data_IF_653756442056
#
_entry.id   IF_653756442056
#
_cell.length_a   1.000
_cell.length_b   1.000
_cell.length_c   1.000
_cell.angle_alpha   90.00
_cell.angle_beta   90.00
_cell.angle_gamma   90.00
#
_symmetry.space_group_name_H-M   'P 1'
#
loop_
_entity.id
_entity.type
_entity.pdbx_description
1 polymer ?
#
# COMPACT_ATOMS: atom_id res chain seq x y z
N UNK A 1 -92.15 7.66 -28.94
CA UNK A 1 -91.54 6.68 -28.96
C UNK A 1 -90.10 6.78 -29.83
N UNK A 2 -89.52 6.79 -28.97
CA UNK A 2 -87.86 6.84 -29.73
C UNK A 2 -87.27 6.12 -28.82
N UNK A 3 -86.80 4.37 -29.41
CA UNK A 3 -85.98 3.82 -28.60
C UNK A 3 -84.91 3.95 -28.81
N UNK A 4 -84.01 4.50 -28.12
CA UNK A 4 -82.47 4.38 -27.79
C UNK A 4 -81.93 3.57 -28.30
N UNK A 5 -81.26 2.97 -29.07
CA UNK A 5 -80.69 2.20 -29.33
C UNK A 5 -79.16 2.00 -28.92
N UNK A 6 -79.26 1.38 -27.44
CA UNK A 6 -78.17 1.32 -26.57
C UNK A 6 -77.06 0.30 -27.36
N UNK A 7 -76.42 0.17 -28.21
CA UNK A 7 -75.33 -0.32 -28.47
C UNK A 7 -74.68 -0.28 -27.80
N UNK A 8 -73.81 -0.90 -27.04
CA UNK A 8 -73.20 -1.69 -26.41
C UNK A 8 -71.55 -0.75 -26.44
N UNK A 9 -71.21 0.18 -25.83
CA UNK A 9 -70.45 0.90 -26.12
C UNK A 9 -69.05 -0.07 -25.07
N UNK A 10 -69.60 -1.18 -24.36
CA UNK A 10 -68.64 -2.22 -23.45
C UNK A 10 -67.75 -2.66 -24.40
N UNK A 11 -66.97 -3.63 -25.58
CA UNK A 11 -66.28 -3.64 -26.14
C UNK A 11 -64.71 -2.61 -26.23
N UNK A 12 -65.32 -1.30 -26.64
CA UNK A 12 -64.68 0.22 -26.49
C UNK A 12 -63.96 0.56 -24.93
N UNK A 13 -64.80 0.62 -23.92
CA UNK A 13 -63.92 0.43 -22.63
C UNK A 13 -63.01 -0.60 -22.47
N UNK A 14 -63.48 -1.38 -22.31
CA UNK A 14 -62.12 -3.00 -21.82
C UNK A 14 -61.07 -2.95 -22.48
N UNK A 15 -61.31 -2.44 -23.82
CA UNK A 15 -59.78 -2.13 -24.75
C UNK A 15 -59.10 -1.02 -24.47
N UNK A 16 -59.65 0.42 -23.74
CA UNK A 16 -59.05 1.65 -22.99
C UNK A 16 -58.69 1.13 -21.82
N UNK A 17 -59.27 0.48 -21.24
CA UNK A 17 -58.42 0.00 -20.14
C UNK A 17 -57.44 -1.21 -19.88
N UNK A 18 -57.40 -1.91 -20.55
CA UNK A 18 -56.42 -2.75 -20.85
C UNK A 18 -55.27 -2.18 -21.35
N UNK A 19 -55.15 -1.06 -22.29
CA UNK A 19 -54.23 -0.15 -22.99
C UNK A 19 -53.46 0.53 -21.79
N UNK A 20 -54.85 1.39 -21.47
CA UNK A 20 -54.23 1.98 -19.99
C UNK A 20 -53.86 1.11 -19.07
N UNK A 21 -54.05 -0.38 -18.38
CA UNK A 21 -53.23 -1.00 -17.79
C UNK A 21 -51.95 -1.96 -18.02
N UNK A 22 -51.57 -1.40 -19.17
CA UNK A 22 -50.34 -1.77 -20.03
C UNK A 22 -49.20 -1.53 -19.20
N UNK A 23 -48.70 0.13 -18.95
CA UNK A 23 -47.70 0.70 -18.65
C UNK A 23 -47.71 -0.04 -17.13
N UNK A 24 -48.79 0.32 -16.44
CA UNK A 24 -49.17 -0.37 -15.05
C UNK A 24 -48.40 -1.89 -14.80
N UNK A 25 -48.72 -2.91 -15.42
CA UNK A 25 -48.07 -4.24 -15.60
C UNK A 25 -46.87 -4.22 -15.80
N UNK A 26 -46.45 -3.30 -17.08
CA UNK A 26 -44.59 -3.05 -17.17
C UNK A 26 -43.88 -2.80 -15.80
N UNK A 27 -44.67 -1.71 -15.26
CA UNK A 27 -43.66 -0.92 -13.79
C UNK A 27 -43.93 -1.98 -12.48
N UNK A 28 -44.98 -2.98 -13.01
CA UNK A 28 -44.85 -4.09 -11.93
C UNK A 28 -43.58 -4.98 -11.73
N UNK A 29 -43.70 -5.85 -13.62
CA UNK A 29 -42.71 -6.34 -13.92
C UNK A 29 -41.44 -6.08 -13.58
N UNK A 30 -41.13 -4.56 -13.56
CA UNK A 30 -39.94 -4.05 -14.07
C UNK A 30 -39.60 -4.46 -12.24
N UNK A 31 -40.59 -3.40 -10.94
CA UNK A 31 -40.35 -3.67 -9.74
C UNK A 31 -40.25 -4.80 -9.12
N UNK A 32 -41.12 -5.58 -9.45
CA UNK A 32 -40.99 -7.46 -9.21
C UNK A 32 -40.06 -8.17 -9.55
N UNK A 33 -39.26 -7.83 -10.64
CA UNK A 33 -38.27 -7.85 -11.10
C UNK A 33 -36.39 -8.04 -10.63
N UNK A 34 -36.64 -6.39 -10.22
CA UNK A 34 -35.63 -5.84 -9.28
C UNK A 34 -35.96 -6.39 -8.02
N UNK A 35 -36.92 -6.63 -7.16
CA UNK A 35 -37.27 -7.32 -6.03
C UNK A 35 -36.50 -8.20 -6.16
N UNK A 36 -36.88 -9.80 -7.10
CA UNK A 36 -36.54 -10.68 -7.14
C UNK A 36 -34.58 -10.59 -6.97
N UNK A 37 -34.28 -10.07 -7.71
CA UNK A 37 -32.57 -9.21 -8.21
C UNK A 37 -32.01 -9.23 -6.90
N UNK A 38 -32.39 -8.22 -5.98
CA UNK A 38 -32.30 -7.61 -4.62
C UNK A 38 -32.09 -8.80 -3.47
N UNK A 39 -33.28 -9.34 -3.76
CA UNK A 39 -33.58 -11.16 -2.75
C UNK A 39 -31.96 -11.76 -2.89
N UNK A 40 -31.90 -12.35 -4.08
CA UNK A 40 -30.60 -12.90 -4.66
C UNK A 40 -29.91 -12.54 -4.32
N UNK A 41 -29.14 -11.29 -4.64
CA UNK A 41 -27.92 -10.57 -4.20
C UNK A 41 -28.02 -10.49 -3.05
N UNK A 42 -28.72 -10.25 -2.02
CA UNK A 42 -28.94 -10.75 -0.48
C UNK A 42 -28.73 -11.97 -0.33
N UNK A 43 -29.41 -13.11 -0.75
CA UNK A 43 -28.76 -14.34 -0.18
C UNK A 43 -27.33 -14.31 -0.34
N UNK A 44 -27.23 -14.26 -1.41
CA UNK A 44 -25.91 -14.79 -1.95
C UNK A 44 -24.22 -13.94 -0.85
N UNK A 45 -24.68 -12.53 -0.80
CA UNK A 45 -24.26 -11.83 0.23
C UNK A 45 -24.07 -12.54 1.61
N UNK A 46 -25.13 -12.64 1.85
CA UNK A 46 -25.16 -13.43 3.38
C UNK A 46 -24.44 -14.79 3.23
N UNK A 47 -24.61 -15.59 2.42
CA UNK A 47 -24.03 -17.21 2.16
C UNK A 47 -22.50 -17.13 2.17
N UNK A 48 -22.22 -15.89 0.79
CA UNK A 48 -20.47 -15.35 1.23
C UNK A 48 -20.10 -14.82 2.42
N UNK A 49 -20.58 -13.96 3.16
CA UNK A 49 -20.15 -13.65 4.35
C UNK A 49 -19.92 -14.82 5.23
N UNK A 50 -21.21 -15.73 5.50
CA UNK A 50 -20.92 -17.24 6.58
C UNK A 50 -19.76 -17.83 5.99
N UNK A 51 -19.56 -18.26 4.77
CA UNK A 51 -18.14 -18.61 3.96
C UNK A 51 -17.10 -18.10 4.12
N UNK A 52 -16.99 -16.52 4.46
CA UNK A 52 -15.87 -15.74 4.80
C UNK A 52 -15.40 -16.28 6.25
N UNK A 53 -16.46 -15.86 7.21
CA UNK A 53 -16.07 -16.25 8.63
C UNK A 53 -15.65 -17.57 8.84
N UNK A 54 -16.53 -18.78 8.31
CA UNK A 54 -15.73 -20.35 8.32
C UNK A 54 -14.28 -20.04 7.84
N UNK A 55 -14.04 -19.59 6.71
CA UNK A 55 -12.18 -19.60 6.19
C UNK A 55 -11.68 -18.39 6.86
N UNK A 56 -12.08 -17.82 8.61
CA UNK A 56 -11.32 -16.72 8.90
C UNK A 56 -11.10 -15.41 9.00
N UNK A 57 -11.68 -14.85 7.05
CA UNK A 57 -10.99 -14.31 6.63
C UNK A 57 -12.03 -12.84 7.47
N UNK A 58 -11.58 -11.33 7.47
CA UNK A 58 -12.12 -10.82 8.53
C UNK A 58 -13.35 -10.57 6.87
N UNK A 59 -14.26 -9.74 7.86
CA UNK A 59 -15.84 -9.24 7.02
C UNK A 59 -16.28 -7.75 7.77
N UNK A 60 -16.08 -7.27 8.70
CA UNK A 60 -16.13 -6.52 9.89
C UNK A 60 -15.36 -6.14 10.88
N UNK A 61 -15.58 -5.27 11.64
CA UNK A 61 -14.64 -4.27 12.54
C UNK A 61 -14.19 -5.68 13.65
N UNK A 62 -15.26 -6.81 14.41
CA UNK A 62 -15.13 -7.38 15.13
C UNK A 62 -14.06 -8.48 14.70
N UNK A 63 -14.53 -9.26 13.46
CA UNK A 63 -13.33 -9.92 12.93
C UNK A 63 -12.44 -10.00 12.60
N UNK A 64 -11.87 -8.27 12.59
CA UNK A 64 -10.49 -7.56 12.06
C UNK A 64 -9.71 -7.40 13.24
N UNK A 65 -10.95 -7.30 14.30
CA UNK A 65 -9.92 -7.23 16.06
C UNK A 65 -9.47 -8.15 16.08
N UNK A 66 -10.24 -9.90 15.79
CA UNK A 66 -10.01 -11.10 16.10
C UNK A 66 -8.92 -11.33 15.80
N UNK A 67 -8.46 -11.17 13.71
CA UNK A 67 -7.29 -11.19 13.27
C UNK A 67 -6.11 -10.55 13.86
N UNK A 68 -6.53 -9.47 14.01
CA UNK A 68 -5.33 -8.26 14.55
C UNK A 68 -4.71 -8.81 15.82
N UNK A 69 -5.37 -9.56 16.90
CA UNK A 69 -5.08 -9.80 18.41
C UNK A 69 -4.56 -11.40 17.82
N UNK A 70 -4.87 -12.24 16.64
CA UNK A 70 -4.25 -13.33 16.71
C UNK A 70 -2.78 -13.02 16.07
N UNK A 71 -2.52 -12.44 15.13
CA UNK A 71 -1.49 -12.05 14.63
C UNK A 71 -0.19 -11.00 14.78
N UNK A 72 -0.43 -10.27 16.21
CA UNK A 72 0.22 -9.44 16.81
C UNK A 72 0.47 -10.06 18.47
N UNK A 73 1.28 -9.45 18.77
CA UNK A 73 1.84 -9.81 20.03
C UNK A 73 1.52 -8.88 21.35
N UNK A 74 0.60 -9.08 22.70
CA UNK A 74 0.19 -8.50 23.43
C UNK A 74 1.78 -8.11 24.45
N UNK A 75 3.11 -8.46 24.24
CA UNK A 75 4.28 -9.01 24.61
C UNK A 75 5.09 -7.28 24.53
N UNK A 76 5.38 -6.94 25.67
CA UNK A 76 6.11 -5.33 25.39
C UNK A 76 5.29 -4.02 25.00
N UNK A 77 3.84 -4.29 24.80
CA UNK A 77 3.47 -3.54 24.25
C UNK A 77 2.80 -1.86 25.03
N UNK A 78 2.88 -2.32 26.01
CA UNK A 78 3.63 -0.91 27.26
C UNK A 78 4.64 -0.46 27.30
N UNK A 79 6.15 -1.25 26.52
CA UNK A 79 7.29 -1.01 26.66
C UNK A 79 7.17 0.23 25.14
N UNK A 80 6.76 -0.29 24.56
CA UNK A 80 6.46 0.35 23.07
C UNK A 80 5.90 1.46 23.03
N UNK A 81 4.66 1.92 23.71
CA UNK A 81 4.10 3.04 24.23
C UNK A 81 5.01 4.22 24.69
N UNK A 82 5.68 3.29 25.82
CA UNK A 82 6.90 4.29 26.41
C UNK A 82 7.88 4.46 25.78
N UNK A 83 8.41 4.06 24.85
CA UNK A 83 9.50 4.10 23.91
C UNK A 83 9.18 5.11 22.75
N UNK A 84 8.03 4.91 22.01
CA UNK A 84 7.39 6.04 20.92
C UNK A 84 6.93 7.62 21.94
N UNK A 85 6.91 7.42 22.78
CA UNK A 85 6.51 8.85 23.53
C UNK A 85 7.89 9.54 24.01
N UNK A 86 8.98 8.38 24.50
CA UNK A 86 9.94 9.07 24.79
C UNK A 86 10.53 9.65 23.46
N UNK A 87 10.35 8.81 21.97
CA UNK A 87 11.27 9.25 20.86
C UNK A 87 10.70 10.69 20.23
N UNK A 88 9.13 10.68 20.82
CA UNK A 88 8.55 11.91 20.32
C UNK A 88 9.63 13.16 20.82
N UNK A 89 9.38 12.71 22.31
CA UNK A 89 10.53 14.12 23.05
C UNK A 89 11.29 14.02 22.39
N UNK A 90 12.33 13.89 22.26
CA UNK A 90 13.88 13.51 21.39
C UNK A 90 13.39 14.08 20.17
N UNK A 91 12.45 14.21 19.60
CA UNK A 91 12.39 14.84 17.90
C UNK A 91 11.58 15.69 18.29
N UNK A 92 10.60 16.62 19.54
CA UNK A 92 10.35 18.20 19.63
C UNK A 92 11.78 18.64 19.84
N UNK A 93 12.26 18.34 20.48
CA UNK A 93 14.02 18.85 20.98
C UNK A 93 14.50 19.30 19.68
N UNK A 94 14.21 18.84 18.53
CA UNK A 94 15.21 19.30 16.60
C UNK A 94 14.74 20.41 16.79
N UNK A 95 15.90 21.32 16.45
CA UNK A 95 15.60 22.51 15.97
C UNK A 95 15.01 22.81 14.21
N UNK A 96 14.45 23.68 14.18
CA UNK A 96 13.79 23.36 13.18
C UNK A 96 14.59 24.10 11.74
N UNK A 97 14.61 22.93 10.96
CA UNK A 97 15.71 23.12 9.94
C UNK A 97 15.34 24.04 8.90
N UNK A 98 15.81 25.32 8.79
CA UNK A 98 15.42 25.74 6.98
C UNK A 98 15.83 24.71 6.00
N UNK A 99 15.07 25.17 5.06
CA UNK A 99 14.72 24.17 4.10
C UNK A 99 16.04 23.06 3.45
N UNK A 100 16.08 21.97 3.28
CA UNK A 100 17.14 20.84 3.03
C UNK A 100 18.11 21.58 2.29
N UNK A 101 19.39 22.42 2.77
CA UNK A 101 20.66 22.55 1.74
C UNK A 101 20.82 21.12 0.93
N UNK A 102 20.90 21.15 -0.59
CA UNK A 102 21.05 20.21 -1.41
C UNK A 102 22.67 19.78 -0.88
N UNK A 103 23.45 20.16 -0.12
CA UNK A 103 24.47 19.79 0.23
C UNK A 103 24.80 18.85 1.45
N UNK A 104 25.31 17.59 1.51
CA UNK A 104 25.62 16.57 2.32
C UNK A 104 25.54 17.55 4.24
N UNK A 105 24.14 17.77 4.75
CA UNK A 105 24.31 18.55 6.02
C UNK A 105 25.39 18.25 6.42
N UNK A 106 26.33 18.66 7.05
CA UNK A 106 27.51 19.27 7.59
C UNK A 106 26.98 18.50 9.20
N UNK A 107 27.04 17.65 10.09
CA UNK A 107 26.34 16.80 11.10
C UNK A 107 27.12 18.10 12.28
N UNK A 108 26.11 18.57 12.91
CA UNK A 108 26.22 19.39 13.93
C UNK A 108 26.40 19.27 15.48
N UNK A 109 27.51 19.60 16.06
CA UNK A 109 27.61 19.32 17.32
C UNK A 109 26.44 19.36 18.52
N UNK A 110 25.12 19.80 18.06
CA UNK A 110 23.93 19.61 18.83
C UNK A 110 23.23 18.12 18.36
N UNK A 111 23.29 18.08 16.65
CA UNK A 111 22.80 16.56 16.62
C UNK A 111 23.68 15.56 17.19
N UNK A 112 25.21 15.74 17.34
CA UNK A 112 25.59 14.82 18.10
C UNK A 112 24.78 14.73 19.30
N UNK A 113 24.99 15.51 20.39
CA UNK A 113 24.46 15.48 21.76
C UNK A 113 22.99 14.94 21.59
N UNK A 114 22.35 15.32 20.60
CA UNK A 114 21.23 14.91 20.64
C UNK A 114 20.89 13.11 20.37
N UNK A 115 21.98 12.53 19.61
CA UNK A 115 22.19 11.06 19.40
C UNK A 115 22.18 10.74 20.63
N UNK A 116 23.43 11.45 21.48
CA UNK A 116 24.05 10.63 22.87
C UNK A 116 22.76 10.63 24.21
N UNK A 117 21.41 11.57 23.82
CA UNK A 117 20.87 11.63 24.57
C UNK A 117 19.62 10.29 23.85
N UNK A 118 19.43 9.84 22.90
CA UNK A 118 18.88 9.14 22.43
C UNK A 118 19.41 7.60 22.52
N UNK A 119 20.61 7.40 22.84
CA UNK A 119 21.28 5.96 23.13
C UNK A 119 20.13 5.49 24.00
N UNK A 120 19.74 5.50 24.97
CA UNK A 120 18.64 4.50 25.69
C UNK A 120 17.45 3.92 25.01
N UNK A 121 17.14 5.09 23.85
CA UNK A 121 15.93 5.23 23.28
C UNK A 121 16.18 3.74 22.09
N UNK A 122 17.48 3.92 21.71
CA UNK A 122 17.71 2.93 20.54
C UNK A 122 18.21 1.83 21.20
N UNK A 123 18.87 1.64 22.26
CA UNK A 123 19.02 0.26 23.05
C UNK A 123 17.60 -0.22 23.63
N UNK A 124 16.64 0.67 23.91
CA UNK A 124 15.62 0.38 23.80
C UNK A 124 14.78 -0.28 23.18
N UNK A 125 14.58 0.00 21.60
CA UNK A 125 14.44 -0.37 20.48
C UNK A 125 15.31 -1.30 20.06
N UNK A 126 16.31 -1.75 19.98
CA UNK A 126 17.21 -3.17 20.32
C UNK A 126 16.74 -4.12 20.86
N UNK A 127 16.41 -3.82 22.35
CA UNK A 127 16.15 -5.04 22.78
C UNK A 127 14.91 -5.57 22.33
N UNK A 128 13.77 -4.29 22.15
CA UNK A 128 12.34 -4.68 21.81
C UNK A 128 11.93 -5.69 20.56
N UNK A 129 12.87 -5.32 19.58
CA UNK A 129 12.63 -5.68 18.23
C UNK A 129 13.56 -7.51 18.17
N UNK A 130 13.79 -7.59 19.36
CA UNK A 130 14.61 -9.04 19.53
C UNK A 130 13.46 -10.00 19.38
N UNK A 131 12.41 -9.64 19.43
CA UNK A 131 11.30 -10.68 19.27
C UNK A 131 10.85 -9.69 17.63
N UNK A 132 10.27 -11.10 16.83
CA UNK A 132 10.55 -10.21 15.36
C UNK A 132 9.02 -10.76 15.06
N UNK A 133 7.95 -10.58 15.97
CA UNK A 133 6.54 -10.85 16.00
C UNK A 133 5.65 -8.91 16.02
N UNK A 134 5.07 -8.87 15.11
CA UNK A 134 4.09 -7.67 15.21
C UNK A 134 3.75 -6.98 16.70
N UNK A 135 3.54 -5.70 17.28
CA UNK A 135 3.28 -5.57 18.21
C UNK A 135 1.71 -5.55 18.43
N UNK A 136 1.07 -5.99 19.32
CA UNK A 136 -0.36 -5.17 19.36
C UNK A 136 -0.29 -3.63 19.98
N UNK A 137 -1.19 -3.29 18.84
CA UNK A 137 -1.75 -1.75 19.76
C UNK A 137 -2.90 -1.69 19.92
N UNK A 138 -3.50 -0.51 20.75
CA UNK A 138 -4.79 -0.51 21.20
C UNK A 138 -5.61 -0.02 20.14
N UNK A 139 -5.96 -0.63 18.95
CA UNK A 139 -6.30 -0.07 17.92
C UNK A 139 -8.30 -0.59 18.18
N UNK A 140 -9.09 0.54 18.08
CA UNK A 140 -10.18 0.56 17.95
C UNK A 140 -10.75 0.54 16.06
N UNK A 141 -11.18 -0.69 16.00
CA UNK A 141 -11.82 -1.04 14.22
C UNK A 141 -12.92 -0.12 13.96
N UNK A 142 -12.88 1.03 13.47
CA UNK A 142 -14.18 1.59 13.12
C UNK A 142 -14.09 2.14 11.67
N UNK A 143 -14.24 0.91 10.65
CA UNK A 143 -14.31 0.93 9.53
C UNK A 143 -12.78 2.21 8.79
N UNK A 144 -13.37 2.84 7.89
CA UNK A 144 -12.74 3.78 7.33
C UNK A 144 -11.95 5.14 8.74
N UNK A 145 -12.92 4.71 9.99
CA UNK A 145 -12.50 5.96 10.94
C UNK A 145 -11.73 5.17 11.95
N UNK A 146 -11.07 3.97 11.72
CA UNK A 146 -10.00 3.64 12.26
C UNK A 146 -8.80 4.12 12.74
N UNK A 147 -8.81 4.99 14.40
CA UNK A 147 -7.56 6.00 14.45
C UNK A 147 -6.12 5.09 14.46
N UNK A 148 -5.18 5.51 13.11
CA UNK A 148 -4.01 4.57 13.25
C UNK A 148 -2.77 5.61 13.85
N UNK A 149 -3.07 6.10 15.16
CA UNK A 149 -1.91 6.76 15.63
C UNK A 149 -0.49 6.55 15.52
N UNK A 150 -0.38 4.74 15.94
CA UNK A 150 0.49 4.74 16.30
C UNK A 150 1.52 4.30 14.53
N UNK A 151 0.43 4.37 13.40
CA UNK A 151 1.55 4.77 12.15
C UNK A 151 2.21 5.69 11.88
N UNK A 152 1.42 6.57 12.97
CA UNK A 152 2.08 8.29 12.47
C UNK A 152 3.85 7.75 13.74
N UNK A 153 3.83 7.67 15.06
CA UNK A 153 4.78 7.25 15.67
C UNK A 153 5.74 6.69 15.43
N UNK A 154 5.22 5.39 14.55
CA UNK A 154 6.29 4.47 13.51
C UNK A 154 7.17 5.52 13.40
N UNK A 155 6.98 6.77 12.20
CA UNK A 155 7.60 7.58 11.38
C UNK A 155 8.70 8.10 12.33
N UNK A 156 8.47 8.27 13.20
CA UNK A 156 9.25 9.53 14.29
C UNK A 156 10.65 8.23 14.45
N UNK A 157 10.07 7.20 15.39
CA UNK A 157 11.15 5.80 15.18
C UNK A 157 12.37 5.90 14.17
N UNK A 158 11.78 5.82 13.26
CA UNK A 158 12.45 5.66 11.55
C UNK A 158 13.13 6.65 11.33
N UNK A 159 13.00 7.68 11.30
CA UNK A 159 13.54 9.59 11.45
C UNK A 159 14.47 9.21 13.05
N UNK A 160 14.48 9.00 14.04
CA UNK A 160 15.56 9.11 15.11
C UNK A 160 16.68 8.09 14.17
N UNK A 161 16.34 6.74 14.20
CA UNK A 161 17.32 5.62 13.30
C UNK A 161 18.22 6.27 12.58
N UNK A 162 17.61 7.37 11.53
CA UNK A 162 17.82 7.74 10.41
C UNK A 162 19.06 8.48 10.69
N UNK A 163 18.86 9.64 11.66
CA UNK A 163 19.72 10.65 12.69
C UNK A 163 20.92 9.90 12.70
N UNK A 164 20.91 8.97 13.80
CA UNK A 164 21.52 8.05 14.25
C UNK A 164 22.67 7.84 13.43
N UNK A 165 22.06 7.33 11.92
CA UNK A 165 22.93 6.63 10.92
C UNK A 165 23.76 7.52 10.35
N UNK A 166 23.31 8.88 10.06
CA UNK A 166 24.22 10.03 9.73
C UNK A 166 25.07 10.40 10.60
N UNK A 167 24.88 10.51 12.14
CA UNK A 167 26.08 10.80 13.11
C UNK A 167 26.86 9.63 12.82
N UNK A 168 26.65 8.03 13.30
CA UNK A 168 28.06 7.03 13.12
C UNK A 168 28.62 7.44 11.61
N UNK A 169 28.17 8.00 10.75
CA UNK A 169 28.89 7.92 8.98
C UNK A 169 29.28 8.86 9.27
N UNK A 170 29.52 9.99 9.74
CA UNK A 170 29.98 11.44 10.34
C UNK A 170 30.76 10.66 10.94
N UNK A 171 30.91 9.91 12.30
CA UNK A 171 32.01 9.78 13.04
C UNK A 171 32.92 8.63 12.67
N UNK A 172 32.46 7.72 11.51
CA UNK A 172 33.30 7.02 11.04
C UNK A 172 32.89 5.37 11.61
N UNK A 173 32.38 5.36 12.27
CA UNK A 173 31.73 4.23 13.22
C UNK A 173 30.56 3.16 12.60
N UNK A 174 31.32 2.39 11.32
CA UNK A 174 30.13 1.19 10.72
C UNK A 174 29.73 0.31 11.20
N UNK A 175 30.13 0.04 12.34
CA UNK A 175 29.15 -1.21 13.19
C UNK A 175 28.03 -0.40 13.61
N UNK A 176 28.14 0.74 14.27
CA UNK A 176 26.90 1.75 14.76
C UNK A 176 26.24 2.02 13.44
N UNK A 177 26.46 1.93 12.48
CA UNK A 177 25.85 2.88 10.72
C UNK A 177 24.68 1.06 10.60
N UNK A 178 25.71 -0.03 11.11
CA UNK A 178 25.01 -0.86 10.75
C UNK A 178 23.96 -1.24 11.59
N UNK A 179 24.19 -1.36 12.82
CA UNK A 179 22.93 -1.32 13.32
C UNK A 179 21.88 -0.35 13.56
N UNK A 180 22.10 0.94 13.01
CA UNK A 180 20.90 1.33 13.09
C UNK A 180 20.10 1.36 11.50
N UNK A 181 21.07 0.96 10.77
CA UNK A 181 20.07 -0.07 9.12
C UNK A 181 19.30 -1.08 9.54
N UNK A 182 20.08 -1.93 10.61
CA UNK A 182 19.22 -3.34 10.81
C UNK A 182 18.04 -3.16 12.13
N UNK A 183 18.16 -2.09 12.61
CA UNK A 183 17.12 -1.65 13.55
C UNK A 183 15.72 -0.73 12.74
N UNK A 184 16.61 -0.10 11.74
CA UNK A 184 15.63 0.81 11.33
C UNK A 184 14.51 -0.64 10.41
N UNK A 185 15.47 -1.90 10.03
CA UNK A 185 14.33 -2.79 9.21
C UNK A 185 13.77 -3.29 10.51
N UNK A 186 13.92 -3.40 11.56
CA UNK A 186 13.47 -4.28 12.88
C UNK A 186 12.00 -3.38 12.99
N UNK A 187 11.95 -2.37 13.68
CA UNK A 187 10.85 -1.42 13.64
C UNK A 187 9.93 -1.59 12.80
N UNK A 188 10.61 -1.54 11.37
CA UNK A 188 9.50 -1.60 10.07
C UNK A 188 8.62 -3.21 10.35
N UNK A 189 9.36 -4.38 10.85
CA UNK A 189 8.90 -5.59 11.15
C UNK A 189 8.17 -6.02 11.96
N UNK A 190 8.28 -5.22 13.16
CA UNK A 190 7.83 -4.85 14.40
C UNK A 190 6.51 -4.13 14.64
N UNK A 191 6.21 -3.19 13.45
CA UNK A 191 5.04 -2.42 13.76
C UNK A 191 4.37 -2.61 12.22
N UNK A 192 4.47 -4.02 11.94
CA UNK A 192 4.27 -4.44 10.72
C UNK A 192 2.32 -4.76 10.99
N UNK A 193 1.25 -3.82 10.56
CA UNK A 193 -0.19 -4.22 11.07
C UNK A 193 -0.39 -4.74 9.52
N UNK A 194 -0.34 -5.79 8.74
CA UNK A 194 -0.98 -5.76 7.54
C UNK A 194 -2.89 -6.63 7.46
N UNK A 195 -3.50 -5.23 7.96
CA UNK A 195 -4.96 -5.88 7.74
C UNK A 195 -5.72 -4.26 7.26
N UNK A 196 -4.89 -3.72 6.63
CA UNK A 196 -5.33 -2.55 5.08
C UNK A 196 -4.65 -1.92 4.47
N UNK A 197 -4.63 -1.55 3.16
CA UNK A 197 -3.71 -0.82 2.35
C UNK A 197 -2.51 0.25 2.84
N UNK A 198 -3.15 1.06 3.66
CA UNK A 198 -2.61 2.37 4.23
C UNK A 198 -2.11 1.99 5.08
N UNK A 199 -2.22 0.78 5.95
CA UNK A 199 -0.61 0.09 6.73
C UNK A 199 0.37 -0.41 6.23
N UNK A 200 -0.11 -0.88 4.79
CA UNK A 200 1.24 -1.81 3.87
C UNK A 200 1.64 -0.16 3.64
N UNK A 201 1.52 0.55 3.31
CA UNK A 201 1.94 2.06 2.31
C UNK A 201 3.25 2.59 3.29
N UNK A 202 2.41 2.31 4.27
CA UNK A 202 3.39 2.70 5.47
C UNK A 202 4.87 2.69 5.49
N UNK A 203 4.62 0.72 5.63
CA UNK A 203 5.48 -0.54 5.83
C UNK A 203 6.10 -0.12 4.60
N UNK A 204 6.23 0.03 3.32
CA UNK A 204 6.79 0.37 2.01
C UNK A 204 7.30 1.92 2.10
N UNK A 205 6.64 2.72 3.15
CA UNK A 205 7.53 4.08 3.02
C UNK A 205 8.95 3.73 4.08
N UNK A 206 8.87 3.05 5.27
CA UNK A 206 10.02 2.31 6.03
C UNK A 206 10.98 1.48 5.40
N UNK A 207 10.49 1.06 4.58
CA UNK A 207 11.61 -0.01 3.30
C UNK A 207 12.63 0.67 2.75
N UNK A 208 11.46 2.13 1.89
CA UNK A 208 12.12 2.87 1.78
C UNK A 208 12.81 4.05 1.90
N UNK A 209 12.95 4.14 3.21
CA UNK A 209 14.34 4.96 4.41
C UNK A 209 15.31 4.38 4.50
N UNK A 210 14.96 2.80 4.61
CA UNK A 210 16.13 2.08 5.14
C UNK A 210 17.28 1.55 4.08
N UNK A 211 16.46 1.97 2.17
CA UNK A 211 17.13 1.43 1.09
C UNK A 211 17.65 2.99 0.63
N UNK A 212 16.79 4.41 1.28
CA UNK A 212 17.87 5.46 1.06
C UNK A 212 19.12 5.85 1.65
N UNK A 213 18.81 4.80 3.45
CA UNK A 213 20.20 4.85 3.99
C UNK A 213 21.16 4.08 3.71
N UNK A 214 21.07 3.28 2.72
CA UNK A 214 22.31 2.28 2.00
C UNK A 214 22.58 2.95 1.26
N UNK A 215 21.57 3.40 0.12
CA UNK A 215 22.17 4.27 -1.09
C UNK A 215 23.18 5.66 -0.62
N UNK A 216 22.78 6.30 0.41
CA UNK A 216 23.37 7.15 1.11
C UNK A 216 24.94 6.65 1.18
N UNK A 217 25.24 5.25 2.03
CA UNK A 217 26.29 5.14 2.22
C UNK A 217 27.04 4.69 1.23
N UNK A 218 26.69 4.24 0.50
CA UNK A 218 27.26 3.12 -1.00
C UNK A 218 28.06 4.83 -1.67
N UNK A 219 27.23 6.13 -1.83
CA UNK A 219 27.27 7.14 -2.59
C UNK A 219 28.42 8.21 -1.69
N UNK A 220 28.67 7.56 -0.64
CA UNK A 220 29.30 8.38 0.30
C UNK A 220 30.61 7.49 0.32
N UNK A 221 31.02 6.56 -0.10
CA UNK A 221 31.75 5.17 -0.39
C UNK A 221 32.55 4.46 1.31
N UNK A 222 31.52 4.86 1.94
CA UNK A 222 31.48 4.54 3.63
C UNK A 222 32.08 2.81 3.84
N UNK A 223 31.69 2.22 2.96
CA UNK A 223 31.95 0.80 3.25
C UNK A 223 32.97 0.62 2.57
N UNK A 224 33.97 -0.20 3.54
CA UNK A 224 35.24 -0.68 3.13
C UNK A 224 35.53 -2.09 3.43
N UNK A 225 34.55 -2.90 4.43
CA UNK A 225 34.74 -3.96 4.60
C UNK A 225 33.59 -5.01 3.66
N UNK A 226 33.86 -5.77 3.17
CA UNK A 226 33.09 -6.96 1.93
C UNK A 226 31.75 -7.57 3.08
N UNK A 227 32.01 -7.60 4.44
CA UNK A 227 31.30 -8.65 5.16
C UNK A 227 29.90 -7.55 5.67
N UNK A 228 30.40 -5.80 5.73
CA UNK A 228 29.64 -4.84 5.81
C UNK A 228 28.30 -5.19 4.84
N UNK A 229 28.92 -4.95 4.00
CA UNK A 229 27.81 -5.23 2.88
C UNK A 229 27.37 -6.52 2.66
N UNK A 230 27.72 -7.62 2.97
CA UNK A 230 26.60 -8.98 3.12
C UNK A 230 25.86 -8.74 4.00
N UNK A 231 26.05 -8.30 4.84
CA UNK A 231 25.14 -8.28 6.28
C UNK A 231 24.17 -7.15 5.77
N UNK A 232 24.37 -5.79 5.01
CA UNK A 232 23.51 -4.99 4.58
C UNK A 232 22.72 -6.23 3.48
N UNK A 233 23.26 -6.68 2.53
CA UNK A 233 22.93 -7.03 1.51
C UNK A 233 21.34 -8.00 2.28
N UNK A 234 21.89 -9.19 3.43
CA UNK A 234 21.12 -9.56 4.17
C UNK A 234 19.96 -9.22 4.60
N UNK A 235 19.95 -7.59 4.83
CA UNK A 235 18.62 -6.54 5.47
C UNK A 235 18.17 -6.13 4.24
N UNK A 236 18.68 -6.24 3.49
CA UNK A 236 17.40 -5.55 1.74
C UNK A 236 17.21 -6.90 1.40
N UNK A 237 17.59 -7.92 1.38
CA UNK A 237 17.35 -9.39 1.03
C UNK A 237 15.96 -9.92 1.91
N UNK A 238 14.86 -9.36 2.37
CA UNK A 238 14.25 -9.76 3.69
C UNK A 238 13.30 -11.23 2.14
N UNK A 239 12.53 -11.76 3.17
CA UNK A 239 11.94 -13.07 3.04
C UNK A 239 10.38 -12.23 2.95
N UNK A 240 9.93 -11.55 1.92
CA UNK A 240 8.58 -11.07 1.96
C UNK A 240 7.44 -11.26 0.73
N UNK A 241 6.45 -12.02 0.57
CA UNK A 241 5.77 -12.23 -0.48
C UNK A 241 4.45 -11.42 -0.90
N UNK A 242 5.20 -10.15 -1.95
CA UNK A 242 4.51 -9.43 -2.26
C UNK A 242 3.11 -9.80 -2.47
N UNK A 243 2.49 -10.89 -2.96
CA UNK A 243 1.67 -11.61 -3.37
C UNK A 243 0.80 -11.67 -1.75
N UNK A 244 1.33 -12.59 -0.56
CA UNK A 244 0.43 -12.37 0.69
C UNK A 244 0.32 -11.10 0.85
N UNK A 245 1.38 -10.13 1.13
CA UNK A 245 0.76 -8.67 1.06
C UNK A 245 -0.21 -8.09 0.54
N UNK A 246 -0.31 -8.37 -0.68
CA UNK A 246 -1.51 -7.94 -1.54
C UNK A 246 -2.85 -8.31 -1.15
N UNK A 247 -2.83 -9.62 -0.97
CA UNK A 247 -3.60 -10.40 -0.63
C UNK A 247 -4.67 -9.93 0.45
N UNK A 248 -3.64 -9.57 1.90
CA UNK A 248 -3.94 -9.37 3.09
C UNK A 248 -4.37 -8.21 3.28
N UNK A 249 -3.52 -7.05 2.72
CA UNK A 249 -4.10 -5.64 2.46
C UNK A 249 -5.68 -5.59 1.85
N UNK A 250 -5.64 -6.40 0.82
CA UNK A 250 -6.97 -5.91 0.53
C UNK A 250 -8.17 -6.96 1.44
N UNK A 251 -7.97 -7.92 1.52
CA UNK A 251 -8.75 -8.53 2.59
C UNK A 251 -9.38 -7.84 3.63
N UNK A 252 -8.87 -7.29 4.51
CA UNK A 252 -8.74 -6.10 5.58
C UNK A 252 -9.63 -5.25 4.85
N UNK A 253 -9.24 -4.61 4.10
CA UNK A 253 -9.84 -3.07 2.86
C UNK A 253 -11.24 -3.40 3.09
N UNK A 254 -11.61 -4.60 2.12
CA UNK A 254 -12.91 -5.24 1.95
C UNK A 254 -13.72 -5.05 3.40
N UNK A 255 -13.09 -5.45 4.44
CA UNK A 255 -13.77 -5.97 5.37
C UNK A 255 -13.65 -4.31 5.96
N UNK A 256 -13.23 -3.71 5.85
CA UNK A 256 -13.97 -1.78 6.01
C UNK A 256 -14.72 -1.47 5.06
N UNK A 257 -14.48 -1.68 4.21
CA UNK A 257 -15.80 -1.59 2.68
C UNK A 257 -17.24 -2.09 3.37
N UNK A 258 -17.10 -3.71 4.08
CA UNK A 258 -18.38 -3.93 4.18
C UNK A 258 -18.88 -3.97 5.91
N UNK A 259 -18.23 -3.21 6.17
CA UNK A 259 -18.76 -2.74 8.03
C UNK A 259 -19.17 -1.75 6.81
N UNK A 260 -18.71 -0.35 6.34
CA UNK A 260 -19.16 0.42 6.32
C UNK A 260 -20.77 0.60 5.21
N UNK A 261 -20.79 -0.45 4.73
CA UNK A 261 -21.85 -1.09 3.67
C UNK A 261 -22.66 -1.02 4.68
N UNK A 262 -22.70 -1.79 5.72
CA UNK A 262 -23.47 -2.34 6.78
C UNK A 262 -23.69 -1.61 7.37
N UNK A 263 -23.28 -0.81 8.30
CA UNK A 263 -23.38 -0.14 9.51
C UNK A 263 -24.44 1.61 8.74
N UNK A 264 -24.71 1.87 7.64
CA UNK A 264 -25.76 3.51 7.27
C UNK A 264 -26.49 2.81 8.48
N UNK A 265 -27.69 2.19 9.47
CA UNK A 265 -28.90 2.74 10.25
C UNK A 265 -28.44 3.35 11.31
N UNK A 266 -27.45 3.31 11.64
CA UNK A 266 -26.59 3.77 12.99
C UNK A 266 -26.12 4.71 12.72
N UNK A 267 -26.92 5.93 14.00
CA UNK A 267 -26.82 7.36 14.00
C UNK A 267 -25.62 7.79 14.28
N UNK A 268 -24.18 6.70 14.54
CA UNK A 268 -23.11 6.93 14.53
C UNK A 268 -21.81 7.21 13.50
N UNK A 269 -22.12 7.41 12.41
CA UNK A 269 -21.35 7.73 11.46
C UNK A 269 -20.95 9.43 11.30
N UNK A 270 -20.39 9.53 11.95
CA UNK A 270 -19.86 11.11 12.17
C UNK A 270 -18.83 11.01 11.45
N UNK A 271 -18.96 12.23 9.90
CA UNK A 271 -17.91 12.93 9.34
C UNK A 271 -17.43 12.09 7.93
N UNK A 272 -17.15 13.08 6.98
CA UNK A 272 -16.71 13.17 5.70
C UNK A 272 -17.74 12.19 4.29
N UNK A 273 -17.58 11.07 4.64
CA UNK A 273 -18.10 10.15 3.48
C UNK A 273 -19.47 10.46 3.31
N UNK A 274 -20.08 11.33 4.47
CA UNK A 274 -21.77 12.12 4.01
C UNK A 274 -22.42 12.37 2.96
N UNK A 275 -21.53 13.22 2.08
CA UNK A 275 -22.28 13.45 0.90
C UNK A 275 -22.59 12.15 0.24
N UNK A 276 -21.90 11.54 -0.21
CA UNK A 276 -22.54 10.17 -1.39
C UNK A 276 -23.16 9.12 0.03
N UNK A 277 -23.02 8.89 0.85
CA UNK A 277 -23.69 8.16 1.69
C UNK A 277 -25.37 8.56 1.86
N UNK A 278 -25.38 9.85 2.21
CA UNK A 278 -26.43 10.34 2.44
C UNK A 278 -27.49 10.52 1.51
N UNK A 279 -26.81 10.32 0.48
CA UNK A 279 -27.66 10.68 -0.89
C UNK A 279 -28.44 9.71 -1.12
N UNK A 280 -28.18 8.48 0.16
CA UNK A 280 -29.16 7.03 -0.26
C UNK A 280 -29.81 6.60 0.88
N UNK A 281 -30.94 7.72 0.98
CA UNK A 281 -31.67 7.43 1.97
C UNK A 281 -32.40 6.22 2.46
N UNK A 282 -32.56 5.54 1.40
CA UNK A 282 -32.87 4.17 1.79
C UNK A 282 -32.27 2.77 1.82
N UNK A 283 -30.66 3.69 2.02
CA UNK A 283 -29.19 3.08 2.36
C UNK A 283 -29.19 2.04 1.21
N UNK A 284 -27.77 1.57 1.12
CA UNK A 284 -27.26 0.66 -0.12
C UNK A 284 -27.97 -0.52 -0.33
N UNK A 285 -28.14 -0.57 -1.64
CA UNK A 285 -29.18 -1.73 -2.07
C UNK A 285 -27.87 -2.54 -1.74
N UNK A 286 -28.58 -3.97 -1.64
CA UNK A 286 -28.09 -5.78 -2.00
C UNK A 286 -26.72 -5.46 -2.93
N UNK A 287 -27.75 -5.11 -4.18
CA UNK A 287 -26.60 -5.32 -5.59
C UNK A 287 -25.53 -4.92 -5.35
N UNK A 288 -25.37 -3.73 -4.86
CA UNK A 288 -24.68 -2.53 -5.04
C UNK A 288 -23.38 -3.07 -4.01
N UNK A 289 -23.58 -3.18 -3.01
CA UNK A 289 -22.88 -4.32 -1.81
C UNK A 289 -21.78 -5.43 -2.27
N UNK A 290 -22.81 -6.31 -3.15
CA UNK A 290 -22.41 -6.93 -3.59
C UNK A 290 -21.35 -6.97 -4.85
N UNK A 291 -21.62 -6.24 -5.66
CA UNK A 291 -20.79 -5.31 -6.81
C UNK A 291 -19.44 -5.05 -6.33
N UNK A 292 -19.05 -4.06 -4.83
CA UNK A 292 -18.47 -4.02 -4.58
C UNK A 292 -17.30 -5.32 -4.00
N UNK A 293 -18.10 -6.23 -3.12
CA UNK A 293 -17.38 -7.32 -2.60
C UNK A 293 -16.61 -8.30 -4.08
N UNK A 294 -17.54 -7.92 -5.07
CA UNK A 294 -17.06 -8.74 -6.06
C UNK A 294 -16.06 -7.76 -6.99
N UNK A 295 -15.68 -6.99 -7.14
CA UNK A 295 -14.68 -5.91 -7.50
C UNK A 295 -13.61 -6.59 -6.32
N UNK A 296 -13.56 -6.43 -5.07
CA UNK A 296 -12.38 -7.27 -4.11
C UNK A 296 -11.70 -8.21 -4.32
N UNK A 297 -12.86 -9.17 -4.81
CA UNK A 297 -12.25 -10.89 -5.41
C UNK A 297 -11.69 -10.73 -6.20
N UNK A 298 -12.21 -10.11 -7.47
CA UNK A 298 -11.44 -9.96 -8.25
C UNK A 298 -10.19 -9.26 -8.19
N UNK A 299 -9.56 -7.97 -7.03
CA UNK A 299 -8.50 -7.76 -7.24
C UNK A 299 -7.91 -8.41 -6.27
N UNK A 300 -7.69 -9.48 -5.51
CA UNK A 300 -7.31 -10.44 -4.39
C UNK A 300 -6.97 -11.48 -5.17
N UNK A 301 -7.65 -11.83 -5.92
CA UNK A 301 -7.47 -13.35 -7.41
C UNK A 301 -6.73 -12.67 -8.39
N UNK A 302 -6.29 -11.50 -7.94
CA UNK A 302 -4.97 -11.09 -9.22
C UNK A 302 -3.13 -11.82 -8.82
N UNK A 303 -2.56 -12.34 -9.40
CA UNK A 303 -1.35 -13.18 -9.00
C UNK A 303 -0.23 -12.26 -9.52
N UNK A 304 0.84 -12.32 -8.98
CA UNK A 304 2.44 -11.52 -9.46
C UNK A 304 2.41 -9.99 -9.20
N UNK A 305 1.72 -10.00 -8.07
CA UNK A 305 1.89 -8.23 -7.19
C UNK A 305 3.76 -8.50 -6.99
N UNK A 306 3.94 -7.44 -6.96
CA UNK A 306 5.31 -6.56 -6.60
C UNK A 306 5.64 -5.98 -8.47
N UNK A 307 4.98 -6.48 -9.53
CA UNK A 307 5.53 -6.27 -10.95
C UNK A 307 4.50 -5.29 -11.90
N UNK A 308 4.71 -4.59 -12.40
CA UNK A 308 4.35 -3.79 -13.32
C UNK A 308 3.00 -4.64 -14.08
N UNK A 309 3.37 -5.93 -14.53
CA UNK A 309 2.19 -6.19 -14.92
C UNK A 309 1.11 -6.77 -14.26
N UNK A 310 1.21 -6.73 -12.93
CA UNK A 310 0.16 -6.71 -12.30
C UNK A 310 -0.56 -5.82 -11.44
N UNK A 311 0.55 -4.51 -11.44
CA UNK A 311 -0.16 -3.15 -11.63
C UNK A 311 -0.95 -2.87 -12.69
N UNK A 312 -0.60 -3.58 -14.26
CA UNK A 312 -1.61 -2.92 -14.62
C UNK A 312 -2.73 -3.82 -15.01
N UNK A 313 -3.05 -4.91 -14.25
CA UNK A 313 -3.84 -5.65 -14.60
C UNK A 313 -5.26 -4.73 -13.15
N UNK A 314 -4.53 -4.50 -12.22
CA UNK A 314 -5.34 -4.40 -10.93
C UNK A 314 -6.07 -2.96 -11.56
N UNK A 315 -5.39 -2.09 -12.58
CA UNK A 315 -6.11 -0.91 -13.17
C UNK A 315 -6.83 -1.67 -14.17
N UNK A 316 -6.86 -2.42 -14.58
CA UNK A 316 -7.67 -3.23 -15.54
C UNK A 316 -8.97 -3.29 -15.35
N UNK A 317 -8.42 -3.73 -14.01
CA UNK A 317 -9.94 -4.65 -13.44
C UNK A 317 -10.77 -3.16 -12.77
N UNK A 318 -9.99 -2.62 -11.80
CA UNK A 318 -10.71 -1.42 -11.61
C UNK A 318 -11.68 0.08 -12.59
N UNK A 319 -10.63 -0.33 -13.76
CA UNK A 319 -11.20 0.42 -14.81
C UNK A 319 -12.55 0.22 -15.20
N UNK A 320 -12.34 -1.33 -15.77
CA UNK A 320 -13.63 -2.25 -16.01
C UNK A 320 -14.51 -2.33 -15.16
N UNK A 321 -14.79 -1.96 -13.08
CA UNK A 321 -15.61 -2.23 -12.79
C UNK A 321 -16.32 -0.88 -12.60
N UNK A 322 -15.81 0.10 -12.68
CA UNK A 322 -15.80 1.56 -12.81
C UNK A 322 -16.99 2.07 -14.73
N UNK A 323 -16.23 1.30 -15.10
CA UNK A 323 -17.30 1.67 -16.62
C UNK A 323 -18.29 0.48 -16.51
N UNK A 324 -18.53 -0.47 -15.70
CA UNK A 324 -19.34 -1.62 -15.70
C UNK A 324 -20.36 -1.08 -14.94
N UNK A 325 -20.34 -0.13 -13.74
CA UNK A 325 -20.98 0.49 -12.75
C UNK A 325 -22.57 1.01 -13.43
N UNK A 326 -22.00 1.78 -14.58
CA UNK A 326 -22.97 2.63 -15.38
C UNK A 326 -24.06 1.69 -15.77
N UNK A 327 -23.55 0.40 -16.34
CA UNK A 327 -24.33 -0.54 -17.06
C UNK A 327 -25.68 -1.40 -16.44
N UNK A 328 -25.68 -1.18 -15.18
CA UNK A 328 -26.59 -2.20 -13.92
C UNK A 328 -27.55 -1.49 -13.29
N UNK A 329 -27.80 -0.49 -13.81
CA UNK A 329 -29.14 0.21 -13.48
C UNK A 329 -30.18 -0.23 -12.75
N UNK A 330 -30.38 -0.72 -11.23
CA UNK A 330 -31.04 -1.25 -10.59
C UNK A 330 -32.45 0.11 -10.63
N UNK A 331 -33.89 0.03 -11.54
CA UNK A 331 -34.95 0.93 -12.07
C UNK A 331 -35.65 1.07 -10.36
N UNK A 332 -35.36 0.25 -9.73
CA UNK A 332 -36.17 0.53 -8.04
C UNK A 332 -35.23 1.75 -7.20
N UNK A 333 -33.79 1.79 -7.70
CA UNK A 333 -33.50 2.80 -6.67
C UNK A 333 -32.90 3.84 -7.38
N UNK A 334 -33.98 4.26 -8.53
CA UNK A 334 -33.58 5.34 -9.52
C UNK A 334 -34.04 6.63 -8.78
N UNK A 335 -33.52 7.43 -8.20
CA UNK A 335 -32.27 8.15 -9.08
C UNK A 335 -31.36 7.90 -8.66
N UNK A 336 -30.87 7.16 -7.74
CA UNK A 336 -29.50 6.48 -7.03
C UNK A 336 -29.03 4.86 -7.49
N UNK A 337 -29.58 4.36 -8.76
CA UNK A 337 -29.42 3.53 -9.45
C UNK A 337 -27.81 3.37 -10.04
N UNK A 338 -26.79 4.55 -9.77
CA UNK A 338 -25.57 4.46 -10.57
C UNK A 338 -24.99 3.93 -9.35
N UNK A 339 -24.19 2.93 -9.26
CA UNK A 339 -23.53 1.95 -8.45
C UNK A 339 -22.10 2.99 -8.09
N UNK A 340 -21.93 3.57 -9.45
CA UNK A 340 -20.55 4.26 -9.52
C UNK A 340 -20.16 5.11 -8.54
N UNK A 341 -20.79 6.10 -7.72
CA UNK A 341 -20.87 7.21 -6.70
C UNK A 341 -19.95 5.75 -5.28
N UNK A 342 -20.76 4.77 -5.20
CA UNK A 342 -20.57 3.47 -4.21
C UNK A 342 -19.26 3.46 -4.42
N UNK A 343 -19.34 3.01 -5.81
CA UNK A 343 -17.71 2.01 -5.89
C UNK A 343 -16.63 3.15 -5.61
N UNK A 344 -16.57 4.53 -6.40
CA UNK A 344 -15.60 5.43 -6.15
C UNK A 344 -15.49 6.01 -5.04
N UNK A 345 -16.43 5.88 -4.17
CA UNK A 345 -15.97 6.07 -2.56
C UNK A 345 -15.50 5.03 -1.56
N UNK A 346 -16.10 3.68 -2.16
CA UNK A 346 -15.14 2.53 -1.25
C UNK A 346 -14.10 1.78 -1.72
N UNK A 347 -14.04 1.77 -3.07
CA UNK A 347 -12.92 0.78 -3.90
C UNK A 347 -11.32 2.06 -3.26
N UNK A 348 -10.54 1.43 -2.76
CA UNK A 348 -9.00 2.41 -2.11
C UNK A 348 -8.61 2.36 -3.83
N UNK A 349 -7.73 3.02 -3.88
CA UNK A 349 -6.53 3.09 -5.07
C UNK A 349 -5.95 1.81 -5.06
N UNK A 350 -6.56 0.30 -5.18
CA UNK A 350 -5.82 -0.35 -5.18
C UNK A 350 -4.68 -0.84 -6.51
N UNK A 351 -5.03 -0.21 -7.58
CA UNK A 351 -3.93 -0.06 -8.32
C UNK A 351 -2.38 0.56 -7.74
N UNK A 352 -3.00 1.68 -7.54
CA UNK A 352 -2.24 3.01 -6.66
C UNK A 352 -1.27 1.88 -5.73
N UNK A 353 -1.63 1.21 -5.03
CA UNK A 353 -1.13 0.22 -3.98
C UNK A 353 -0.62 -0.56 -5.02
N UNK A 354 -1.31 -1.80 -5.86
CA UNK A 354 -0.06 -2.09 -6.82
C UNK A 354 1.10 -1.84 -7.70
N UNK A 355 1.13 -0.65 -7.90
CA UNK A 355 2.11 0.16 -8.29
C UNK A 355 3.37 0.08 -7.24
N UNK A 356 2.93 0.90 -5.99
CA UNK A 356 3.85 0.92 -4.75
C UNK A 356 4.63 -0.18 -4.40
N UNK A 357 3.83 -1.32 -4.29
CA UNK A 357 4.58 -3.09 -4.62
C UNK A 357 5.39 -3.28 -5.38
N UNK A 358 5.15 -2.89 -6.56
CA UNK A 358 6.16 -2.60 -8.30
C UNK A 358 7.25 -2.31 -7.84
N UNK A 359 7.22 -1.15 -7.39
CA UNK A 359 8.39 0.12 -7.26
C UNK A 359 9.05 -0.23 -6.32
N UNK A 360 8.54 -0.65 -4.98
CA UNK A 360 9.61 -1.09 -3.82
C UNK A 360 9.88 -2.20 -3.88
N UNK A 361 9.71 -3.31 -4.60
CA UNK A 361 10.49 -4.20 -5.08
C UNK A 361 11.28 -3.91 -6.17
N UNK A 362 11.44 -2.91 -7.05
CA UNK A 362 12.50 -2.66 -8.25
C UNK A 362 13.22 -1.98 -7.01
N UNK A 363 12.86 -0.90 -6.46
CA UNK A 363 13.96 -0.26 -5.57
C UNK A 363 14.67 -1.14 -4.70
N UNK A 364 13.97 -2.44 -4.32
CA UNK A 364 14.73 -3.68 -3.52
C UNK A 364 15.99 -3.97 -4.56
N UNK A 365 15.15 -4.38 -5.54
CA UNK A 365 16.34 -4.75 -6.46
C UNK A 365 17.27 -4.07 -6.53
N UNK A 366 17.49 -2.44 -7.05
CA UNK A 366 18.29 -1.58 -7.60
C UNK A 366 19.22 -1.46 -6.23
N UNK A 367 18.90 -1.75 -5.20
CA UNK A 367 19.50 -1.42 -3.70
C UNK A 367 20.41 -2.24 -3.94
N UNK A 368 20.40 -3.63 -3.80
CA UNK A 368 20.73 -4.94 -3.82
C UNK A 368 22.11 -4.72 -5.10
N UNK A 369 21.50 -4.75 -5.98
CA UNK A 369 22.85 -4.09 -7.27
C UNK A 369 23.66 -3.00 -6.94
N UNK A 370 23.38 -2.39 -6.28
CA UNK A 370 24.22 -1.32 -6.00
C UNK A 370 25.53 -1.75 -4.57
N UNK A 371 24.68 -2.50 -3.75
CA UNK A 371 25.43 -3.28 -2.74
C UNK A 371 26.67 -4.51 -3.41
N UNK A 372 25.57 -5.02 -4.49
CA UNK A 372 26.25 -6.37 -5.19
C UNK A 372 27.93 -5.42 -6.15
N UNK A 373 27.68 -4.05 -6.53
CA UNK A 373 28.54 -3.67 -7.29
C UNK A 373 29.83 -3.35 -6.02
N UNK A 374 29.27 -2.49 -5.45
CA UNK A 374 30.51 -2.30 -4.28
C UNK A 374 31.41 -3.69 -3.72
N UNK A 375 30.61 -4.19 -3.42
CA UNK A 375 30.91 -5.57 -3.29
C UNK A 375 32.23 -6.55 -3.63
N UNK A 376 31.86 -6.48 -5.17
CA UNK A 376 32.22 -6.99 -6.19
C UNK A 376 33.70 -6.04 -6.11
N UNK A 377 33.45 -4.60 -6.45
CA UNK A 377 35.00 -3.70 -6.45
C UNK A 377 35.69 -3.96 -5.10
N UNK A 378 36.01 -4.42 -3.79
CA UNK A 378 36.03 -4.81 -2.55
C UNK A 378 37.01 -5.91 -3.28
N UNK A 379 35.69 -6.86 -3.57
CA UNK A 379 36.79 -8.11 -3.95
C UNK A 379 37.71 -8.42 -4.73
N UNK A 380 37.24 -7.64 -6.29
CA UNK A 380 38.41 -7.68 -7.64
C UNK A 380 39.40 -6.47 -7.40
N UNK A 381 39.21 -5.27 -6.78
CA UNK A 381 40.23 -4.07 -7.07
C UNK A 381 39.40 -3.37 -8.28
N UNK A 382 38.47 -3.85 -9.52
CA UNK A 382 37.90 -3.24 -10.17
C UNK A 382 36.29 -3.11 -10.33
N UNK A 383 35.88 -2.17 -10.87
CA UNK A 383 34.68 -2.18 -11.21
C UNK A 383 33.81 -3.28 -12.24
N UNK A 384 32.94 -4.09 -11.95
CA UNK A 384 32.41 -4.84 -12.90
C UNK A 384 32.17 -4.00 -14.41
N UNK A 385 32.04 -4.97 -15.69
CA UNK A 385 32.54 -4.48 -16.51
C UNK A 385 30.95 -4.54 -17.31
N UNK A 386 29.88 -5.16 -16.66
CA UNK A 386 28.86 -4.92 -16.85
C UNK A 386 27.55 -5.84 -15.36
N UNK A 387 26.67 -5.71 -15.50
CA UNK A 387 25.81 -6.27 -14.35
C UNK A 387 25.53 -7.91 -14.22
N UNK A 388 26.12 -8.58 -15.71
CA UNK A 388 26.12 -10.08 -15.53
C UNK A 388 27.16 -10.42 -15.53
N UNK A 389 28.18 -9.79 -15.19
CA UNK A 389 29.43 -10.15 -13.66
C UNK A 389 29.06 -10.57 -12.42
N UNK A 390 27.92 -10.01 -12.40
CA UNK A 390 27.78 -9.83 -10.80
C UNK A 390 26.42 -11.39 -10.62
N UNK A 391 26.43 -11.77 -11.36
CA UNK A 391 25.09 -13.22 -12.12
C UNK A 391 25.43 -14.79 -10.91
N UNK A 392 27.18 -14.38 -10.61
CA UNK A 392 27.69 -15.25 -9.68
C UNK A 392 27.65 -15.18 -8.14
N UNK A 393 26.65 -13.67 -7.73
CA UNK A 393 26.90 -13.67 -6.57
C UNK A 393 25.06 -14.18 -5.73
N UNK A 394 25.53 -14.83 -4.79
CA UNK A 394 24.24 -15.88 -4.34
C UNK A 394 23.31 -14.32 -3.54
N UNK A 395 23.54 -13.47 -2.82
CA UNK A 395 22.80 -12.30 -2.41
C UNK A 395 20.94 -11.88 -3.74
N UNK A 396 22.27 -12.30 -5.35
CA UNK A 396 21.09 -11.71 -6.22
C UNK A 396 19.99 -12.83 -6.65
N UNK A 397 20.48 -14.01 -6.63
CA UNK A 397 20.08 -15.15 -6.76
C UNK A 397 18.98 -15.55 -5.58
N UNK A 398 19.22 -15.40 -4.68
CA UNK A 398 18.30 -15.71 -3.64
C UNK A 398 16.73 -14.48 -3.38
N UNK A 399 17.46 -13.38 -3.82
CA UNK A 399 16.19 -11.98 -4.71
C UNK A 399 15.67 -12.40 -5.62
N UNK A 400 15.98 -13.56 -5.92
CA UNK A 400 15.02 -13.89 -7.63
C UNK A 400 14.93 -12.93 -8.73
N UNK A 401 15.97 -12.08 -8.97
CA UNK A 401 16.10 -11.10 -9.49
C UNK A 401 16.97 -11.87 -11.19
N UNK A 402 16.04 -11.64 -12.19
CA UNK A 402 16.65 -12.02 -13.38
C UNK A 402 17.38 -10.42 -14.30
N UNK A 403 18.57 -11.07 -14.48
CA UNK A 403 19.27 -9.57 -14.78
C UNK A 403 18.89 -9.44 -16.55
N UNK A 404 17.95 -10.18 -17.17
CA UNK A 404 17.88 -9.62 -18.42
C UNK A 404 16.19 -9.11 -18.29
N UNK A 405 15.46 -9.03 -17.40
CA UNK A 405 14.24 -8.62 -17.72
C UNK A 405 14.54 -7.16 -16.85
N UNK A 406 14.96 -6.76 -15.79
CA UNK A 406 15.24 -5.72 -14.58
C UNK A 406 15.73 -4.34 -15.99
N UNK A 407 14.93 -3.10 -15.96
CA UNK A 407 15.28 -2.07 -16.98
C UNK A 407 16.00 -1.67 -15.52
N UNK A 408 16.67 -1.81 -15.91
CA UNK A 408 18.00 -1.11 -14.96
C UNK A 408 19.66 -0.72 -15.69
N UNK A 409 20.62 0.16 -15.50
CA UNK A 409 21.23 0.84 -17.06
C UNK A 409 22.67 1.02 -15.72
N UNK A 410 23.68 0.44 -15.83
CA UNK A 410 24.98 0.57 -15.37
C UNK A 410 25.97 1.45 -16.49
N UNK A 411 26.73 1.83 -15.56
CA UNK A 411 27.79 2.80 -16.26
C UNK A 411 29.36 2.60 -15.15
N UNK A 412 30.52 3.27 -15.46
CA UNK A 412 31.62 3.37 -15.01
C UNK A 412 31.74 5.04 -15.37
N UNK A 413 31.95 5.99 -14.58
CA UNK A 413 32.30 7.64 -14.68
C UNK A 413 34.02 7.12 -15.59
N UNK A 414 34.18 8.06 -16.37
CA UNK A 414 35.04 8.13 -17.15
C UNK A 414 36.71 8.25 -16.21
N UNK A 415 36.57 8.32 -15.23
CA UNK A 415 37.85 8.56 -14.43
C UNK A 415 37.92 7.68 -13.67
N UNK A 416 36.45 6.46 -13.31
CA UNK A 416 36.80 5.08 -12.89
C UNK A 416 36.66 5.60 -11.40
N UNK A 417 36.13 6.34 -10.63
CA UNK A 417 36.12 6.40 -9.09
C UNK A 417 34.51 6.28 -8.74
N UNK A 418 33.80 6.33 -9.79
CA UNK A 418 32.12 6.21 -9.52
C UNK A 418 31.54 5.14 -10.42
N UNK A 419 30.80 4.40 -9.81
CA UNK A 419 29.94 3.51 -10.73
C UNK A 419 28.47 3.96 -10.42
N UNK A 420 27.97 4.81 -11.60
CA UNK A 420 26.33 5.04 -11.54
C UNK A 420 25.57 3.59 -11.89
N UNK A 421 24.50 3.33 -11.68
CA UNK A 421 23.23 2.68 -11.09
C UNK A 421 21.90 3.46 -11.08
N UNK A 422 21.42 2.96 -12.46
CA UNK A 422 19.85 3.89 -12.29
C UNK A 422 19.10 3.03 -12.75
N UNK A 423 17.65 3.11 -12.58
CA UNK A 423 15.88 1.93 -12.98
C UNK A 423 15.36 3.34 -13.26
N UNK A 424 14.80 2.71 -14.70
CA UNK A 424 13.36 3.38 -15.71
C UNK A 424 12.22 2.87 -14.73
N UNK A 425 11.22 3.70 -14.10
CA UNK A 425 10.24 3.62 -13.48
C UNK A 425 9.38 2.64 -13.97
N UNK A 426 8.53 1.54 -13.19
CA UNK A 426 7.64 0.98 -14.01
C UNK A 426 6.52 1.37 -15.38
N UNK A 427 6.16 2.77 -14.92
CA UNK A 427 4.85 3.42 -15.66
C UNK A 427 5.67 4.43 -16.94
N UNK A 428 6.93 3.69 -17.46
CA UNK A 428 7.94 4.49 -18.58
C UNK A 428 7.56 3.87 -19.32
N UNK A 429 7.34 4.92 -20.57
CA UNK A 429 7.26 4.25 -21.70
C UNK A 429 8.26 3.72 -22.41
N UNK A 430 9.23 4.63 -22.43
CA UNK A 430 10.52 4.45 -22.79
C UNK A 430 11.48 3.97 -21.52
N UNK A 431 12.04 2.58 -22.08
CA UNK A 431 13.16 1.86 -21.03
C UNK A 431 14.51 2.74 -22.07
N UNK A 432 14.89 3.53 -21.27
CA UNK A 432 16.71 4.18 -21.66
C UNK A 432 17.44 3.39 -20.88
N UNK A 433 18.32 2.59 -21.87
CA UNK A 433 19.89 2.29 -21.25
C UNK A 433 20.95 2.77 -21.79
N UNK A 434 20.70 4.48 -21.78
CA UNK A 434 21.63 5.56 -21.55
C UNK A 434 21.27 5.90 -20.22
N UNK A 435 22.57 6.61 -19.01
CA UNK A 435 22.25 7.23 -18.30
C UNK A 435 21.52 8.24 -18.62
N UNK A 436 20.40 8.86 -17.50
CA UNK A 436 19.93 10.19 -17.83
C UNK A 436 20.38 10.77 -17.31
N UNK A 437 20.67 12.07 -18.35
CA UNK A 437 21.34 13.10 -18.58
C UNK A 437 20.92 14.19 -17.94
N UNK A 438 21.40 14.98 -16.68
CA UNK A 438 20.91 15.72 -15.60
C UNK A 438 19.90 17.16 -16.12
N UNK A 439 20.11 17.30 -17.19
CA UNK A 439 19.24 18.30 -17.76
C UNK A 439 18.18 18.48 -18.38
N UNK A 440 17.89 16.81 -17.96
CA UNK A 440 16.34 16.59 -18.56
C UNK A 440 15.46 16.38 -17.65
N UNK A 441 15.41 17.20 -16.41
CA UNK A 441 14.79 17.46 -15.10
C UNK A 441 13.94 18.47 -15.49
N UNK A 442 12.77 18.17 -16.49
CA UNK A 442 11.56 19.51 -16.31
C UNK A 442 10.71 18.77 -15.31
N UNK A 443 10.28 19.81 -15.02
CA UNK A 443 9.16 19.74 -13.84
C UNK A 443 7.91 18.55 -14.46
N UNK A 444 7.87 17.75 -14.32
CA UNK A 444 6.69 16.69 -14.41
C UNK A 444 7.00 15.47 -15.41
N UNK A 445 8.38 15.44 -15.33
CA UNK A 445 8.95 14.28 -16.03
C UNK A 445 9.16 13.06 -15.06
N UNK A 446 8.78 12.23 -15.56
CA UNK A 446 9.27 10.53 -14.74
C UNK A 446 10.62 11.03 -14.55
N UNK A 447 10.95 11.25 -12.85
CA UNK A 447 12.50 11.21 -12.71
C UNK A 447 13.51 9.50 -12.76
N UNK A 448 14.27 9.40 -13.31
CA UNK A 448 14.87 8.62 -13.59
C UNK A 448 15.90 8.31 -12.12
N UNK A 449 16.36 7.12 -11.53
CA UNK A 449 16.69 7.39 -10.35
C UNK A 449 18.33 7.24 -10.39
N UNK A 450 18.72 7.84 -9.94
CA UNK A 450 20.14 7.54 -10.47
C UNK A 450 21.14 7.44 -9.13
N UNK A 451 22.22 5.55 -8.64
CA UNK A 451 22.27 5.67 -7.48
C UNK A 451 24.23 6.19 -7.90
N UNK A 452 25.01 6.75 -7.11
CA UNK A 452 26.64 7.06 -7.52
C UNK A 452 27.28 5.88 -6.46
N UNK A 453 27.43 5.12 -6.82
CA UNK A 453 28.42 3.81 -6.13
C UNK A 453 30.18 4.39 -6.10
N UNK A 454 30.32 4.78 -4.65
CA UNK A 454 32.00 5.20 -4.42
C UNK A 454 33.00 3.72 -3.96
#
# INVERSE_FOLDING_TARGET
MNTMDRRSSFPFELGYLMLASLPLIGVIAILGGDHLRQRSAAAALQQRTEDALRAGIPIDNDSMSEVFARTTSNANTAAWQELQSAAIAIQNDRPLRDEPSESTPEISPEEIERMQRAAPVIEAIDRLTRDPRPIWQSIVFNGFQTPLESLQDSRILSQLLHDEFRVAMAQQEPQRALDALRLTQAVALSLREEFCIVTDLVNIAHRKQHQAMVHESLAAGFWTAPESLDAIANQVAWDDDPQQRWEDALRGERAFVMQALNTQNEDSVDMQLTPTLKAFPFGIAPTQRQACRTLYNRLIALTGAGTAAHSSSAQAVWTTALMGSNRGVAWSAIPFANTGPVLKTFSPAAHQFANALAREQQERHWTLFGVAIKRFQLQKGRWPLGLDELSGLEMLKSAGIDFNSEPMGYEVAADGDVAYLWITPPDSIEHSKTRPVESDQQPGVIKNYTLEVR
#
